data_IF_310557632670
#
_entry.id   IF_310557632670
#
_cell.length_a   1.000
_cell.length_b   1.000
_cell.length_c   1.000
_cell.angle_alpha   90.00
_cell.angle_beta   90.00
_cell.angle_gamma   90.00
#
_symmetry.space_group_name_H-M   'P 1'
#
loop_
_entity.id
_entity.type
_entity.pdbx_description
1 polymer ?
#
# COMPACT_ATOMS: atom_id res chain seq x y z
N UNK A 1 31.39 -16.65 -10.41
CA UNK A 1 31.05 -14.96 -9.47
C UNK A 1 29.55 -15.02 -9.80
N UNK A 2 28.39 -15.85 -10.35
CA UNK A 2 27.19 -16.34 -10.58
C UNK A 2 26.28 -16.67 -9.13
N UNK A 3 27.32 -17.60 -8.31
CA UNK A 3 26.64 -18.30 -7.12
C UNK A 3 26.70 -17.48 -5.91
N UNK A 4 27.72 -16.56 -5.64
CA UNK A 4 27.57 -15.65 -4.66
C UNK A 4 26.83 -14.63 -4.76
N UNK A 5 25.88 -14.04 -5.63
CA UNK A 5 25.06 -13.30 -5.95
C UNK A 5 23.18 -13.25 -5.38
N UNK A 6 22.91 -14.68 -5.09
CA UNK A 6 21.45 -14.96 -4.75
C UNK A 6 21.96 -14.74 -3.07
N UNK A 7 23.07 -15.29 -2.74
CA UNK A 7 23.69 -15.24 -1.31
C UNK A 7 23.74 -13.45 -0.57
N UNK A 8 24.32 -12.74 -1.91
CA UNK A 8 24.35 -11.31 -1.34
C UNK A 8 23.09 -10.89 -1.19
N UNK A 9 22.34 -11.37 -2.26
CA UNK A 9 21.20 -10.71 -2.41
C UNK A 9 20.29 -10.54 -0.78
N UNK A 10 20.10 -12.43 -0.18
CA UNK A 10 19.21 -12.68 0.85
C UNK A 10 20.26 -11.78 1.74
N UNK A 11 21.38 -11.68 2.21
CA UNK A 11 21.91 -11.26 3.40
C UNK A 11 21.53 -9.66 3.40
N UNK A 12 21.35 -8.71 2.21
CA UNK A 12 20.95 -7.72 2.04
C UNK A 12 19.71 -6.89 2.47
N UNK A 13 18.74 -8.16 2.33
CA UNK A 13 17.14 -7.93 2.54
C UNK A 13 16.88 -8.87 3.74
N UNK A 14 17.75 -9.83 4.76
CA UNK A 14 17.86 -9.85 5.86
C UNK A 14 17.98 -8.92 6.68
N UNK A 15 19.63 -8.43 6.59
CA UNK A 15 19.73 -6.50 7.10
C UNK A 15 18.66 -5.52 7.09
N UNK A 16 17.91 -5.65 6.19
CA UNK A 16 16.97 -4.21 6.30
C UNK A 16 15.51 -5.05 7.36
N UNK A 17 15.51 -6.36 6.71
CA UNK A 17 14.25 -6.43 7.49
C UNK A 17 14.45 -7.40 9.07
N UNK A 18 15.21 -7.30 9.26
CA UNK A 18 15.82 -7.04 10.81
C UNK A 18 16.01 -5.83 11.23
N UNK A 19 16.22 -5.08 11.07
CA UNK A 19 16.35 -3.49 11.26
C UNK A 19 15.49 -2.36 11.79
N UNK A 20 14.41 -3.00 10.63
CA UNK A 20 13.04 -2.67 10.79
C UNK A 20 12.31 -2.82 11.65
N UNK A 21 12.18 -4.53 12.15
CA UNK A 21 11.38 -5.14 13.47
C UNK A 21 12.09 -4.55 14.37
N UNK A 22 13.23 -4.55 14.89
CA UNK A 22 14.21 -3.87 16.31
C UNK A 22 13.69 -2.25 16.59
N UNK A 23 13.59 -1.92 15.71
CA UNK A 23 12.61 -0.31 16.21
C UNK A 23 11.50 -0.50 16.68
N UNK A 24 10.33 -1.35 16.32
CA UNK A 24 8.79 -1.87 16.37
C UNK A 24 9.00 -2.03 17.88
N UNK A 25 10.26 -3.32 18.00
CA UNK A 25 10.26 -4.06 19.60
C UNK A 25 10.36 -3.04 20.48
N UNK A 26 11.27 -2.06 20.29
CA UNK A 26 12.03 -1.03 21.23
C UNK A 26 11.12 -0.23 21.67
N UNK A 27 9.87 0.27 20.51
CA UNK A 27 8.99 1.53 20.91
C UNK A 27 7.71 0.95 21.63
N UNK A 28 7.74 -0.40 22.01
CA UNK A 28 5.93 -1.13 22.38
C UNK A 28 6.87 -1.89 23.95
N UNK A 29 7.80 -1.45 24.46
CA UNK A 29 8.36 -2.32 25.69
C UNK A 29 8.65 -0.93 26.64
N UNK A 30 8.35 -0.08 26.85
CA UNK A 30 8.22 1.20 27.67
C UNK A 30 7.43 1.86 28.22
N UNK A 31 6.33 0.72 29.00
CA UNK A 31 5.42 1.61 30.04
C UNK A 31 5.21 0.39 31.10
N UNK A 32 5.93 0.17 31.67
CA UNK A 32 5.65 0.23 33.80
C UNK A 32 4.83 -0.59 34.23
N UNK A 33 4.37 -1.12 35.69
CA UNK A 33 4.43 -2.44 36.28
C UNK A 33 3.55 -2.45 36.91
N UNK A 34 3.28 -3.77 36.97
CA UNK A 34 2.37 -4.77 38.57
C UNK A 34 1.72 -4.08 39.05
N UNK A 35 0.87 -4.22 39.38
CA UNK A 35 -0.50 -4.67 40.82
C UNK A 35 -1.59 -5.20 40.39
N UNK A 36 -2.38 -5.82 41.11
CA UNK A 36 -3.64 -6.87 41.03
C UNK A 36 -4.88 -6.56 41.30
N UNK A 37 -5.27 -6.93 40.30
CA UNK A 37 -6.92 -7.81 40.89
C UNK A 37 -8.24 -6.99 41.14
N UNK A 38 -8.92 -6.51 41.10
CA UNK A 38 -10.36 -6.48 41.50
C UNK A 38 -11.67 -6.37 40.43
N UNK A 39 -12.47 -7.77 39.81
CA UNK A 39 -14.44 -7.62 39.88
C UNK A 39 -14.20 -7.53 41.29
N UNK A 40 -15.56 -7.09 41.42
CA UNK A 40 -16.92 -7.84 40.32
C UNK A 40 -18.14 -6.61 40.39
N UNK A 41 -19.40 -6.82 40.26
CA UNK A 41 -20.72 -6.32 39.88
C UNK A 41 -21.56 -5.41 38.94
N UNK A 42 -22.07 -6.29 38.88
CA UNK A 42 -23.30 -5.70 38.00
C UNK A 42 -24.70 -5.73 38.43
N UNK A 43 -25.17 -4.71 38.94
CA UNK A 43 -26.76 -5.16 38.84
C UNK A 43 -27.72 -4.08 38.01
N UNK A 44 -28.77 -5.01 37.61
CA UNK A 44 -29.91 -4.58 36.92
C UNK A 44 -30.50 -3.15 36.70
N UNK A 45 -31.43 -3.33 35.43
CA UNK A 45 -32.85 -2.32 35.22
C UNK A 45 -32.84 -0.83 35.54
N UNK A 46 -33.18 -0.21 34.45
CA UNK A 46 -33.95 1.25 34.15
C UNK A 46 -34.88 0.95 33.23
N UNK A 47 -35.89 1.77 33.09
CA UNK A 47 -37.26 1.12 32.41
C UNK A 47 -36.72 2.19 30.97
N UNK A 48 -37.65 1.90 30.11
CA UNK A 48 -37.88 2.84 28.52
C UNK A 48 -38.51 4.09 28.57
N UNK A 49 -38.08 5.19 28.13
CA UNK A 49 -39.44 5.45 27.34
C UNK A 49 -39.28 5.18 25.78
N UNK A 50 -40.23 4.46 24.92
CA UNK A 50 -40.53 4.32 23.80
C UNK A 50 -40.39 5.74 22.90
N UNK A 51 -39.83 6.47 21.62
CA UNK A 51 -39.66 6.59 20.47
C UNK A 51 -40.92 6.47 19.57
N UNK A 52 -41.56 7.63 19.53
CA UNK A 52 -42.58 7.69 18.95
C UNK A 52 -42.62 6.88 17.02
N UNK A 53 -43.55 5.91 16.39
CA UNK A 53 -43.66 5.25 15.71
C UNK A 53 -43.61 6.33 14.46
N UNK A 54 -42.41 6.28 13.32
CA UNK A 54 -42.71 6.77 12.11
C UNK A 54 -43.47 5.85 11.30
N UNK A 55 -44.35 6.51 10.69
CA UNK A 55 -44.99 6.19 9.90
C UNK A 55 -44.16 5.74 8.85
N UNK A 56 -44.72 4.71 8.65
CA UNK A 56 -44.14 3.41 7.09
C UNK A 56 -44.91 4.15 6.25
N UNK A 57 -43.72 4.81 5.09
CA UNK A 57 -45.37 4.95 3.86
C UNK A 57 -45.57 3.71 3.56
N UNK A 58 -46.66 3.63 3.60
CA UNK A 58 -47.77 2.81 2.53
C UNK A 58 -47.40 2.98 1.19
N UNK A 59 -46.73 1.63 0.70
CA UNK A 59 -46.52 1.55 -0.28
C UNK A 59 -47.41 0.98 -0.64
N UNK A 60 -48.22 2.05 -1.87
CA UNK A 60 -49.26 1.93 -2.51
C UNK A 60 -49.10 0.54 -3.92
N UNK A 61 -49.64 -0.35 -3.56
CA UNK A 61 -49.69 -1.26 -4.48
C UNK A 61 -49.92 -0.57 -5.49
N UNK A 62 -49.06 -0.60 -6.51
CA UNK A 62 -49.51 -0.60 -7.97
C UNK A 62 -50.11 -1.21 -8.63
N UNK A 63 -51.22 -0.63 -8.66
CA UNK A 63 -52.70 -1.10 -10.08
C UNK A 63 -51.67 -1.98 -10.47
N UNK A 64 -52.16 -3.37 -10.88
CA UNK A 64 -51.71 -4.40 -12.03
C UNK A 64 -52.18 -3.20 -13.04
N UNK A 65 -51.67 -2.85 -13.94
CA UNK A 65 -51.42 -2.11 -15.76
C UNK A 65 -52.05 -3.39 -16.64
N UNK A 66 -53.30 -3.66 -16.97
CA UNK A 66 -53.74 -4.49 -17.90
C UNK A 66 -52.89 -4.33 -18.68
N UNK A 67 -51.72 -5.11 -19.16
CA UNK A 67 -51.39 -5.17 -20.31
C UNK A 67 -51.69 -5.74 -21.13
N UNK A 68 -52.29 -5.78 -22.36
CA UNK A 68 -52.72 -5.95 -23.40
C UNK A 68 -51.97 -7.32 -23.60
N UNK A 69 -52.34 -9.24 -23.18
CA UNK A 69 -51.72 -9.85 -23.37
C UNK A 69 -51.26 -9.59 -24.88
N UNK A 70 -50.13 -9.94 -25.93
CA UNK A 70 -49.62 -9.84 -26.80
C UNK A 70 -50.50 -11.10 -27.85
N UNK A 71 -51.04 -11.01 -28.52
CA UNK A 71 -51.72 -12.53 -29.11
C UNK A 71 -50.69 -13.47 -29.66
N UNK A 72 -49.92 -12.62 -30.23
CA UNK A 72 -48.30 -13.84 -30.75
C UNK A 72 -47.20 -13.44 -29.92
N UNK A 73 -46.40 -14.73 -29.91
CA UNK A 73 -44.62 -14.83 -29.80
C UNK A 73 -44.47 -13.57 -30.68
N UNK A 74 -44.32 -12.97 -31.89
CA UNK A 74 -44.03 -12.43 -33.15
C UNK A 74 -44.20 -10.78 -32.16
N UNK A 75 -45.03 -10.32 -31.97
CA UNK A 75 -45.73 -9.10 -31.43
C UNK A 75 -45.13 -8.81 -30.14
N UNK A 76 -44.52 -9.75 -29.30
CA UNK A 76 -44.08 -9.74 -27.73
C UNK A 76 -42.39 -10.10 -28.48
N UNK A 77 -41.69 -10.37 -29.63
CA UNK A 77 -40.01 -9.81 -29.80
C UNK A 77 -40.27 -8.24 -30.48
N UNK A 78 -41.63 -8.14 -31.27
CA UNK A 78 -41.35 -6.86 -31.79
C UNK A 78 -41.58 -5.52 -30.62
N UNK A 79 -42.21 -5.86 -29.54
CA UNK A 79 -41.77 -4.98 -28.19
C UNK A 79 -40.93 -4.80 -27.79
N UNK A 80 -40.38 -6.03 -27.49
CA UNK A 80 -38.75 -6.08 -26.45
C UNK A 80 -37.50 -5.61 -27.84
N UNK A 81 -37.45 -5.35 -28.87
CA UNK A 81 -36.72 -4.93 -30.52
C UNK A 81 -36.52 -3.66 -29.89
N UNK A 82 -37.81 -3.19 -29.84
CA UNK A 82 -38.54 -1.78 -30.36
C UNK A 82 -37.94 -1.17 -28.74
N UNK A 83 -38.04 -1.55 -27.68
CA UNK A 83 -37.82 -0.83 -26.22
C UNK A 83 -36.20 -0.97 -25.87
N UNK A 84 -35.73 -2.05 -26.54
CA UNK A 84 -34.09 -2.24 -26.26
C UNK A 84 -33.84 -1.43 -26.88
N UNK A 85 -33.75 -1.24 -28.55
CA UNK A 85 -33.04 -0.35 -29.60
C UNK A 85 -32.46 0.82 -28.80
N UNK A 86 -33.49 1.60 -28.07
CA UNK A 86 -32.77 3.31 -28.12
C UNK A 86 -31.54 2.93 -26.40
N UNK A 87 -32.14 1.66 -25.35
CA UNK A 87 -30.92 1.47 -24.25
C UNK A 87 -29.69 1.04 -24.80
N UNK A 88 -29.59 0.25 -26.08
CA UNK A 88 -28.59 0.08 -27.04
C UNK A 88 -27.54 1.09 -27.60
N UNK A 89 -28.61 1.86 -28.05
CA UNK A 89 -27.89 2.91 -28.40
C UNK A 89 -27.26 4.10 -27.74
N UNK A 90 -28.05 4.50 -26.41
CA UNK A 90 -27.20 5.31 -25.04
C UNK A 90 -26.05 4.85 -24.98
N UNK A 91 -26.36 3.40 -24.48
CA UNK A 91 -25.04 2.13 -24.40
C UNK A 91 -23.86 2.18 -24.93
N UNK A 92 -24.25 2.84 -26.03
CA UNK A 92 -22.98 2.74 -27.24
C UNK A 92 -22.12 3.66 -27.29
N UNK A 93 -23.11 5.16 -27.31
CA UNK A 93 -23.20 6.42 -27.08
C UNK A 93 -22.04 6.45 -26.07
N UNK A 94 -22.48 6.04 -24.52
CA UNK A 94 -21.97 5.89 -23.30
C UNK A 94 -20.32 5.24 -23.46
N UNK A 95 -20.20 4.13 -24.09
CA UNK A 95 -19.17 3.45 -24.22
C UNK A 95 -17.97 4.15 -25.37
N UNK A 96 -18.61 4.66 -26.11
CA UNK A 96 -17.74 5.42 -27.01
C UNK A 96 -17.29 6.69 -26.28
N UNK A 97 -17.88 7.50 -25.97
CA UNK A 97 -17.72 8.65 -25.05
C UNK A 97 -16.64 7.99 -23.99
N UNK A 98 -16.92 7.10 -23.34
CA UNK A 98 -15.93 6.55 -22.22
C UNK A 98 -14.52 5.99 -22.86
N UNK A 99 -15.01 5.77 -24.00
CA UNK A 99 -13.58 5.02 -24.82
C UNK A 99 -12.42 6.35 -25.09
N UNK A 100 -13.02 7.59 -25.70
CA UNK A 100 -12.60 8.60 -26.11
C UNK A 100 -11.98 9.47 -24.60
N UNK A 101 -12.42 9.30 -23.79
CA UNK A 101 -11.77 9.99 -22.82
C UNK A 101 -10.64 9.26 -22.18
N UNK A 102 -11.08 7.71 -21.88
CA UNK A 102 -9.46 6.89 -22.18
C UNK A 102 -8.45 6.93 -23.13
N UNK A 103 -8.62 7.35 -24.21
CA UNK A 103 -7.72 7.56 -25.22
C UNK A 103 -6.57 9.33 -24.78
N UNK A 104 -7.82 10.05 -24.25
CA UNK A 104 -6.91 11.39 -24.23
C UNK A 104 -6.35 11.00 -22.90
N UNK A 105 -6.67 10.37 -21.54
CA UNK A 105 -6.05 10.22 -20.81
C UNK A 105 -4.64 9.13 -20.86
N UNK A 106 -4.91 8.52 -21.53
CA UNK A 106 -3.52 7.85 -22.17
C UNK A 106 -2.39 8.37 -22.95
N UNK A 107 -3.23 9.11 -23.89
CA UNK A 107 -2.12 9.90 -24.88
C UNK A 107 -1.17 11.50 -23.59
N UNK A 108 -2.11 11.65 -22.76
CA UNK A 108 -1.59 12.64 -21.24
C UNK A 108 -0.42 11.90 -20.56
N UNK A 109 -0.51 10.47 -20.15
CA UNK A 109 0.48 9.52 -19.41
C UNK A 109 1.21 9.27 -20.50
N UNK A 110 1.34 9.47 -21.56
CA UNK A 110 2.32 8.58 -22.98
C UNK A 110 3.21 10.34 -23.04
N UNK A 111 2.93 10.95 -22.97
CA UNK A 111 3.44 12.75 -22.93
C UNK A 111 4.14 12.95 -21.57
N UNK A 112 3.54 12.96 -20.53
CA UNK A 112 4.17 12.37 -19.29
C UNK A 112 5.56 11.29 -19.08
N UNK A 113 4.97 10.47 -19.40
CA UNK A 113 5.96 9.21 -19.75
C UNK A 113 7.82 9.86 -20.34
N UNK A 114 7.32 10.05 -21.25
CA UNK A 114 8.06 10.60 -22.55
C UNK A 114 9.06 11.78 -21.53
N UNK A 115 8.39 13.13 -21.28
CA UNK A 115 9.28 13.89 -20.23
C UNK A 115 10.15 13.27 -18.91
N UNK A 116 9.67 12.68 -18.57
CA UNK A 116 10.36 11.91 -17.42
C UNK A 116 11.66 10.78 -18.22
N UNK A 117 10.69 10.51 -19.01
CA UNK A 117 12.37 9.47 -19.58
C UNK A 117 13.65 10.14 -20.00
N UNK A 118 13.45 11.70 -20.67
CA UNK A 118 14.20 12.42 -21.30
C UNK A 118 15.27 12.85 -20.39
N UNK A 119 14.34 13.80 -19.00
CA UNK A 119 14.61 14.30 -17.91
C UNK A 119 15.54 13.22 -17.29
N UNK A 120 15.00 11.90 -17.33
CA UNK A 120 16.20 10.48 -17.03
C UNK A 120 17.24 10.19 -17.45
N UNK A 121 16.98 10.66 -18.25
CA UNK A 121 18.54 10.52 -19.22
C UNK A 121 18.99 11.43 -19.70
N UNK A 122 18.84 12.95 -19.49
CA UNK A 122 19.79 14.02 -19.65
C UNK A 122 20.58 13.75 -17.95
N UNK A 123 19.74 13.57 -16.93
CA UNK A 123 20.71 12.92 -15.80
C UNK A 123 21.44 11.63 -15.25
N UNK A 124 21.26 10.80 -15.87
CA UNK A 124 22.11 9.89 -16.37
C UNK A 124 23.94 10.12 -17.15
N UNK A 125 22.99 10.80 -18.39
CA UNK A 125 24.10 11.46 -18.88
C UNK A 125 25.32 12.21 -18.08
N UNK A 126 24.71 13.23 -17.57
CA UNK A 126 25.57 14.52 -16.41
C UNK A 126 26.00 13.54 -15.39
N UNK A 127 25.51 12.08 -15.04
CA UNK A 127 26.17 11.35 -13.62
C UNK A 127 27.35 10.74 -14.96
N UNK A 128 28.37 11.56 -14.99
CA UNK A 128 29.98 11.26 -14.86
C UNK A 128 29.53 10.02 -13.17
N UNK A 129 30.12 8.72 -13.49
CA UNK A 129 29.90 7.51 -12.87
C UNK A 129 30.76 8.00 -11.78
N UNK A 130 30.82 8.31 -10.01
CA UNK A 130 31.03 9.21 -9.32
C UNK A 130 32.33 8.04 -9.44
N UNK A 131 33.37 8.09 -9.75
CA UNK A 131 34.69 7.04 -9.34
C UNK A 131 34.35 6.93 -7.76
N UNK A 132 33.37 6.45 -7.32
CA UNK A 132 33.43 5.99 -5.48
C UNK A 132 34.70 5.02 -5.32
N UNK A 133 36.20 5.72 -5.37
CA UNK A 133 37.13 5.57 -5.14
C UNK A 133 36.56 5.07 -3.52
N UNK A 134 37.12 3.69 -3.20
CA UNK A 134 36.47 3.39 -1.51
C UNK A 134 37.65 4.15 -0.87
N UNK A 135 36.37 4.69 -0.30
CA UNK A 135 36.21 5.62 0.79
C UNK A 135 37.71 5.58 1.78
N UNK A 136 38.07 4.16 2.29
CA UNK A 136 38.82 3.19 3.06
C UNK A 136 39.79 2.54 2.33
N UNK A 137 40.98 2.78 2.13
CA UNK A 137 41.95 1.86 1.37
C UNK A 137 42.45 0.86 2.27
N UNK A 138 42.47 -0.82 2.50
CA UNK A 138 43.40 -1.16 2.68
C UNK A 138 44.39 -0.71 4.34
N UNK A 139 45.44 0.20 3.78
CA UNK A 139 45.63 0.35 4.47
C UNK A 139 45.49 1.76 5.27
N UNK A 140 44.73 2.31 5.49
CA UNK A 140 43.56 3.02 5.97
C UNK A 140 43.24 2.21 7.27
N UNK A 141 42.78 1.25 6.86
CA UNK A 141 42.28 -0.39 8.12
C UNK A 141 43.34 0.08 9.03
N UNK A 142 44.39 -0.65 8.44
CA UNK A 142 45.97 -1.15 9.35
C UNK A 142 46.29 -0.17 9.82
N UNK A 143 46.20 1.39 9.30
CA UNK A 143 46.76 2.49 10.08
C UNK A 143 45.77 2.61 11.17
N UNK A 144 44.42 2.66 10.76
CA UNK A 144 43.60 2.87 11.91
C UNK A 144 43.84 1.89 12.96
N UNK A 145 44.12 0.67 13.13
CA UNK A 145 44.68 -0.56 14.33
C UNK A 145 45.56 -0.16 14.74
N UNK A 146 46.91 0.42 14.01
CA UNK A 146 48.19 0.73 14.94
C UNK A 146 48.17 2.30 15.43
N UNK A 147 46.73 3.16 15.04
CA UNK A 147 46.79 4.16 15.68
C UNK A 147 45.95 3.99 17.16
N UNK A 148 45.04 2.76 16.98
CA UNK A 148 44.29 2.85 18.27
C UNK A 148 45.30 1.57 19.85
N UNK A 149 46.10 1.27 19.18
CA UNK A 149 47.17 0.62 19.90
C UNK A 149 48.30 1.71 20.74
N UNK A 150 48.72 2.18 19.61
CA UNK A 150 49.89 3.79 20.03
C UNK A 150 48.83 4.59 20.34
N UNK A 151 47.86 5.39 20.31
CA UNK A 151 46.96 6.02 21.12
C UNK A 151 46.12 5.24 22.18
N UNK A 152 46.20 4.34 22.71
CA UNK A 152 45.43 3.26 23.58
C UNK A 152 46.21 3.36 24.42
N UNK A 153 45.28 3.39 26.05
CA UNK A 153 46.12 2.94 27.18
C UNK A 153 47.27 1.81 27.04
N UNK A 154 48.40 1.62 27.45
CA UNK A 154 49.51 0.87 27.36
C UNK A 154 48.92 -0.21 27.85
N UNK A 155 49.22 -1.38 27.29
CA UNK A 155 49.09 -3.26 27.57
C UNK A 155 49.44 -3.43 28.86
N UNK A 156 50.46 -2.90 28.96
CA UNK A 156 50.86 -2.96 30.47
C UNK A 156 50.65 -2.25 31.87
N UNK A 157 49.51 -1.89 31.41
CA UNK A 157 48.70 -1.44 32.56
C UNK A 157 47.04 -2.00 32.40
N UNK A 158 47.25 -3.07 31.72
CA UNK A 158 46.14 -4.29 31.76
C UNK A 158 46.68 -5.01 33.19
N UNK A 159 46.23 -5.38 34.14
CA UNK A 159 46.15 -6.14 35.02
C UNK A 159 46.00 -7.54 34.89
N UNK A 160 46.96 -8.42 34.16
CA UNK A 160 47.05 -9.59 33.70
C UNK A 160 46.43 -10.35 35.38
N UNK A 161 45.52 -10.69 35.23
CA UNK A 161 45.03 -11.61 36.24
C UNK A 161 43.57 -11.18 37.06
N UNK A 162 42.59 -11.09 36.78
CA UNK A 162 41.25 -11.02 37.94
C UNK A 162 40.07 -11.85 36.76
N UNK A 163 40.36 -12.98 36.90
CA UNK A 163 39.34 -14.09 36.37
C UNK A 163 39.52 -14.99 37.75
#
# INVERSE_FOLDING_TARGET
MEQFLPIIVIALISLFVNRASEQKKRAANHEKPSRPNKRPAQPRQQERPAPPASKKPVQEKPKPVLAERPRSLREAAEILLSQMQPQIEDKKTEAENKMEELKKEAAAYKERARELHTKSEAVKENKEQPHIEPFFQQNDIVKGIIMSEVLGPPRAKRRYGRY
#
